data_IF_274336157531
#
_entry.id   IF_274336157531
#
_cell.length_a   1.000
_cell.length_b   1.000
_cell.length_c   1.000
_cell.angle_alpha   90.00
_cell.angle_beta   90.00
_cell.angle_gamma   90.00
#
_symmetry.space_group_name_H-M   'P 1'
#
loop_
_entity.id
_entity.type
_entity.pdbx_description
1 polymer ?
#
# COMPACT_ATOMS: atom_id res chain seq x y z
N UNK A 1 30.79 6.99 -4.12
CA UNK A 1 30.38 6.89 -2.74
C UNK A 1 28.72 6.71 -3.72
N UNK A 2 28.48 5.19 -4.31
CA UNK A 2 27.19 5.17 -4.61
C UNK A 2 25.81 5.44 -3.42
N UNK A 3 25.19 6.60 -3.52
CA UNK A 3 23.84 6.59 -3.07
C UNK A 3 23.38 5.29 -3.45
N UNK A 4 23.29 3.94 -2.22
CA UNK A 4 21.43 3.57 -2.79
C UNK A 4 20.52 4.33 -2.78
N UNK A 5 19.73 4.28 -4.77
CA UNK A 5 18.53 4.60 -4.39
C UNK A 5 17.65 3.83 -3.42
N UNK A 6 17.83 4.19 -2.05
CA UNK A 6 17.01 3.34 -1.10
C UNK A 6 15.43 3.83 -1.46
N UNK A 7 14.35 2.71 -2.20
CA UNK A 7 13.22 2.99 -2.28
C UNK A 7 12.46 3.65 -0.80
N UNK A 8 12.24 4.64 -0.72
CA UNK A 8 11.57 4.96 0.81
C UNK A 8 9.61 4.31 0.60
N UNK A 9 9.80 3.57 1.60
CA UNK A 9 8.23 2.96 1.71
C UNK A 9 7.47 3.82 2.26
N UNK A 10 6.04 4.21 1.61
CA UNK A 10 4.67 4.65 1.60
C UNK A 10 3.70 3.55 1.88
N UNK A 11 3.68 3.38 3.52
CA UNK A 11 2.10 3.00 3.72
C UNK A 11 0.76 3.76 3.72
N UNK A 12 -0.11 2.99 3.22
CA UNK A 12 -1.21 3.69 3.13
C UNK A 12 -2.43 2.84 4.03
N UNK A 13 -3.02 3.29 5.24
CA UNK A 13 -3.99 2.58 5.51
C UNK A 13 -4.88 3.20 5.46
N UNK A 14 -6.21 2.18 4.94
CA UNK A 14 -7.39 2.32 4.99
C UNK A 14 -8.53 1.19 4.40
N UNK A 15 -9.88 1.38 4.77
CA UNK A 15 -11.16 0.96 4.48
C UNK A 15 -11.37 0.94 2.84
N UNK A 16 -11.98 0.24 2.31
CA UNK A 16 -11.86 0.70 0.80
C UNK A 16 -12.88 2.20 0.51
N UNK A 17 -12.53 2.94 -0.33
CA UNK A 17 -13.45 3.95 -0.96
C UNK A 17 -12.88 4.44 -1.91
N UNK A 18 -13.55 5.32 -2.70
CA UNK A 18 -13.38 6.09 -4.06
C UNK A 18 -12.05 6.95 -4.09
N UNK A 19 -12.01 8.11 -2.75
CA UNK A 19 -11.30 8.57 -2.24
C UNK A 19 -9.53 7.75 -2.96
N UNK A 20 -9.26 6.64 -2.01
CA UNK A 20 -8.13 6.00 -1.67
C UNK A 20 -7.47 5.81 -3.18
N UNK A 21 -8.11 5.33 -3.89
CA UNK A 21 -7.83 4.92 -5.25
C UNK A 21 -6.95 6.02 -6.04
N UNK A 22 -7.91 7.15 -5.68
CA UNK A 22 -6.64 8.41 -6.63
C UNK A 22 -5.97 9.17 -5.48
N UNK A 23 -5.92 8.79 -4.31
CA UNK A 23 -4.22 9.06 -3.41
C UNK A 23 -3.59 7.61 -3.88
N UNK A 24 -3.87 6.63 -4.00
CA UNK A 24 -2.70 5.55 -4.83
C UNK A 24 -2.38 5.89 -5.86
N UNK A 25 -3.16 6.73 -6.92
CA UNK A 25 -2.75 7.03 -8.76
C UNK A 25 -2.18 8.02 -8.39
N UNK A 26 -2.05 9.25 -7.92
CA UNK A 26 -1.43 10.63 -7.62
C UNK A 26 -0.25 10.07 -7.01
N UNK A 27 0.30 9.51 -5.94
CA UNK A 27 1.35 8.78 -5.06
C UNK A 27 2.16 7.83 -5.72
N UNK A 28 1.55 6.83 -6.44
CA UNK A 28 2.22 6.76 -8.04
C UNK A 28 3.15 7.26 -9.09
N UNK A 29 2.19 8.61 -9.64
CA UNK A 29 2.80 9.15 -10.16
C UNK A 29 3.97 10.24 -10.01
N UNK A 30 3.42 10.86 -8.52
CA UNK A 30 4.43 11.67 -7.69
C UNK A 30 5.50 11.76 -7.19
N UNK A 31 5.62 10.02 -6.69
CA UNK A 31 6.30 9.73 -5.74
C UNK A 31 7.19 8.20 -6.34
N UNK A 32 7.93 8.74 -7.78
CA UNK A 32 8.29 7.73 -8.29
C UNK A 32 9.41 7.04 -7.50
N UNK A 33 10.55 7.18 -6.38
CA UNK A 33 11.18 6.72 -5.34
C UNK A 33 10.50 5.86 -4.11
N UNK A 34 9.70 5.78 -4.36
CA UNK A 34 8.43 5.15 -3.10
C UNK A 34 7.41 4.29 -4.04
N UNK A 35 7.99 3.23 -2.85
CA UNK A 35 7.08 1.79 -2.78
C UNK A 35 5.76 1.97 -1.83
N UNK A 36 4.78 1.84 -2.93
CA UNK A 36 3.47 1.75 -2.02
C UNK A 36 3.34 0.93 -1.66
N UNK A 37 2.58 0.20 -0.08
CA UNK A 37 1.97 -0.49 0.38
C UNK A 37 0.63 -0.16 1.27
N UNK A 38 -0.50 -1.10 0.02
CA UNK A 38 -1.90 -1.03 0.51
C UNK A 38 -2.57 -1.79 0.99
N UNK A 39 -2.85 -1.31 2.64
CA UNK A 39 -3.44 -2.23 3.08
C UNK A 39 -4.92 -2.74 3.05
N UNK A 40 -5.54 -3.90 2.56
CA UNK A 40 -7.30 -4.15 2.67
C UNK A 40 -7.46 -5.49 3.69
N UNK A 41 -8.45 -4.78 4.43
CA UNK A 41 -9.03 -5.93 5.25
C UNK A 41 -9.58 -7.16 5.05
N UNK A 42 -9.94 -7.60 3.54
CA UNK A 42 -10.11 -8.83 3.49
C UNK A 42 -9.63 -9.34 1.31
N UNK A 43 -8.97 -10.60 1.57
CA UNK A 43 -8.90 -10.86 0.04
C UNK A 43 -9.70 -10.37 -1.55
N UNK A 44 -11.07 -10.58 -0.61
CA UNK A 44 -12.01 -9.70 -1.77
C UNK A 44 -11.82 -8.44 -1.62
N UNK A 45 -11.91 -7.53 -0.46
CA UNK A 45 -10.99 -6.40 -0.60
C UNK A 45 -10.18 -6.00 -1.75
N UNK A 46 -9.03 -6.94 -1.63
CA UNK A 46 -7.73 -6.69 -2.18
C UNK A 46 -8.37 -7.20 -3.60
N UNK A 47 -8.91 -8.14 -4.16
CA UNK A 47 -9.71 -8.23 -5.54
C UNK A 47 -10.27 -6.62 -6.33
N UNK A 48 -11.04 -6.41 -5.34
CA UNK A 48 -12.00 -5.22 -5.52
C UNK A 48 -11.11 -3.91 -5.56
N UNK A 49 -10.50 -3.54 -5.23
CA UNK A 49 -9.20 -2.45 -5.05
C UNK A 49 -8.42 -2.67 -6.28
N UNK A 50 -7.88 -4.11 -6.46
CA UNK A 50 -7.20 -4.35 -7.47
C UNK A 50 -7.48 -3.65 -8.96
N UNK A 51 -8.45 -4.44 -9.25
CA UNK A 51 -9.69 -4.24 -10.32
C UNK A 51 -9.75 -2.66 -10.37
N UNK A 52 -10.60 -2.12 -9.22
CA UNK A 52 -10.80 -0.82 -9.38
C UNK A 52 -9.49 0.33 -10.15
N UNK A 53 -8.71 -0.13 -9.44
CA UNK A 53 -7.28 1.16 -9.24
C UNK A 53 -7.03 0.18 -11.31
N UNK A 54 -6.27 -0.35 -11.90
CA UNK A 54 -6.80 -1.37 -13.23
C UNK A 54 -7.41 -0.27 -14.02
N UNK A 55 -8.69 0.17 -13.85
CA UNK A 55 -9.80 0.82 -14.45
C UNK A 55 -9.30 2.14 -14.66
N UNK A 56 -8.70 2.52 -13.52
CA UNK A 56 -8.39 4.37 -13.08
C UNK A 56 -7.18 4.69 -14.12
N UNK A 57 -6.19 3.33 -14.06
CA UNK A 57 -5.07 3.38 -14.50
C UNK A 57 -4.56 2.81 -15.48
N UNK A 58 -5.01 1.86 -16.50
CA UNK A 58 -5.10 1.36 -17.20
C UNK A 58 -4.16 0.34 -17.39
N UNK A 59 -2.83 0.14 -17.88
CA UNK A 59 -1.77 -0.42 -17.45
C UNK A 59 -1.38 -0.34 -15.98
N UNK A 60 -0.73 -1.78 -15.35
CA UNK A 60 -0.41 -1.37 -14.11
C UNK A 60 0.95 -2.38 -14.14
N UNK A 61 1.67 -2.77 -15.17
CA UNK A 61 2.48 -3.37 -15.22
C UNK A 61 3.77 -2.91 -14.07
N UNK A 62 4.05 -1.35 -14.96
CA UNK A 62 4.88 -0.40 -14.40
C UNK A 62 4.50 -0.02 -12.82
N UNK A 63 2.99 -0.18 -12.41
CA UNK A 63 2.94 -0.01 -10.60
C UNK A 63 3.30 -0.72 -10.07
N UNK A 64 2.80 -2.44 -10.51
CA UNK A 64 3.08 -3.41 -9.77
C UNK A 64 4.56 -3.52 -8.96
N UNK A 65 5.48 -3.11 -10.08
CA UNK A 65 6.72 -3.29 -9.28
C UNK A 65 6.89 -2.39 -7.62
N UNK A 66 6.06 -1.50 -8.30
CA UNK A 66 6.08 -0.65 -6.75
C UNK A 66 4.82 -0.78 -5.77
N UNK A 67 4.08 -1.52 -6.08
CA UNK A 67 2.28 -1.38 -5.20
C UNK A 67 2.42 -2.98 -4.54
N UNK A 68 2.46 -2.72 -3.27
CA UNK A 68 2.13 -4.02 -2.71
C UNK A 68 1.10 -3.89 -1.72
N UNK A 69 0.06 -4.68 -2.24
CA UNK A 69 -1.51 -5.13 -1.50
C UNK A 69 -1.16 -6.12 -0.57
N UNK A 70 -2.05 -5.88 0.94
CA UNK A 70 -1.32 -6.39 2.01
C UNK A 70 -2.82 -7.16 2.40
N UNK A 71 -3.35 -7.98 2.91
CA UNK A 71 -4.44 -8.55 4.05
C UNK A 71 -4.11 -8.38 5.09
N UNK A 72 -4.95 -7.39 6.00
CA UNK A 72 -4.56 -7.67 7.47
C UNK A 72 -5.94 -7.11 7.83
N UNK A 73 -6.24 -6.97 8.91
CA UNK A 73 -7.35 -6.15 9.92
C UNK A 73 -5.89 -5.19 11.14
N UNK A 74 -6.23 -3.88 10.85
CA UNK A 74 -5.79 -2.64 11.43
C UNK A 74 -6.36 -2.80 12.84
N UNK A 75 -7.39 -3.63 13.32
CA UNK A 75 -7.70 -3.66 14.76
C UNK A 75 -7.97 -4.98 14.70
N UNK A 76 -7.65 -6.21 14.24
CA UNK A 76 -7.13 -7.41 14.56
C UNK A 76 -5.75 -7.01 15.61
N UNK A 77 -6.17 -7.34 16.95
CA UNK A 77 -5.37 -7.34 18.03
C UNK A 77 -3.97 -8.22 17.51
N UNK A 78 -2.79 -7.93 17.16
CA UNK A 78 -1.84 -8.83 16.71
C UNK A 78 -1.71 -9.98 18.03
N UNK A 79 -2.30 -11.34 18.08
CA UNK A 79 -2.59 -11.87 19.36
C UNK A 79 -1.61 -12.87 19.54
N UNK A 80 -0.59 -13.08 18.22
CA UNK A 80 0.66 -13.31 18.02
C UNK A 80 1.82 -12.45 17.83
N UNK A 81 3.19 -12.67 18.26
CA UNK A 81 3.77 -11.76 17.54
C UNK A 81 4.61 -12.59 16.72
N UNK A 82 4.65 -11.47 15.92
CA UNK A 82 5.26 -12.01 14.36
C UNK A 82 4.22 -12.75 13.28
N UNK A 83 2.89 -12.50 13.63
CA UNK A 83 1.92 -12.60 12.54
C UNK A 83 1.49 -10.92 12.40
N UNK A 84 1.36 -9.98 12.55
CA UNK A 84 1.19 -8.43 12.15
C UNK A 84 1.85 -8.73 10.94
N UNK A 85 2.09 -8.40 9.63
CA UNK A 85 2.52 -7.84 8.17
C UNK A 85 2.15 -6.42 8.71
N UNK A 86 1.88 -5.69 9.47
CA UNK A 86 2.13 -4.60 9.78
C UNK A 86 3.10 -4.33 10.54
N UNK A 87 3.47 -4.91 11.44
CA UNK A 87 4.40 -4.92 12.73
C UNK A 87 5.82 -4.60 12.08
N UNK A 88 5.88 -6.09 10.89
CA UNK A 88 7.33 -5.77 10.53
C UNK A 88 7.38 -4.67 9.07
N UNK A 89 6.61 -3.99 8.61
CA UNK A 89 6.46 -3.30 8.00
C UNK A 89 6.62 -1.77 8.65
N UNK A 90 6.25 -1.48 10.04
CA UNK A 90 6.48 -0.23 10.30
C UNK A 90 7.40 0.67 10.51
N UNK A 91 8.57 -0.50 11.27
CA UNK A 91 9.81 0.07 10.91
C UNK A 91 10.61 0.53 9.42
N UNK A 92 9.98 0.42 8.09
CA UNK A 92 10.06 0.66 7.12
C UNK A 92 9.21 1.62 6.46
N UNK A 93 8.38 1.94 6.73
CA UNK A 93 7.99 2.79 6.81
C UNK A 93 8.08 4.25 7.15
N UNK A 94 8.57 5.28 5.68
CA UNK A 94 8.70 6.55 5.96
C UNK A 94 7.81 7.62 5.95
N UNK A 95 6.92 7.14 5.17
CA UNK A 95 5.28 8.05 5.21
C UNK A 95 4.62 7.21 5.62
N UNK A 96 3.50 7.67 6.48
CA UNK A 96 1.85 6.81 6.90
C UNK A 96 0.68 8.00 6.13
N UNK A 97 -0.01 7.56 5.24
CA UNK A 97 -1.25 7.55 4.98
C UNK A 97 -2.51 7.43 5.55
N UNK A 98 -3.05 7.63 6.70
CA UNK A 98 -4.18 7.43 7.16
C UNK A 98 -5.72 7.54 6.52
N UNK A 99 -6.08 7.02 6.03
CA UNK A 99 -7.68 7.40 5.29
C UNK A 99 -8.42 6.47 6.03
N UNK A 100 -9.62 6.40 6.90
CA UNK A 100 -10.56 5.64 7.59
C UNK A 100 -11.34 5.20 6.46
#
# INVERSE_FOLDING_TARGET
MLTSNLLRTLTIVGSIGFLKLHIITSLLREHSKYKIVYFNRSECGKRRTISALQKIIGDISSAWERLKFLVTSITSHAREPGLNPIAELIPQVSKLVFNA
#
